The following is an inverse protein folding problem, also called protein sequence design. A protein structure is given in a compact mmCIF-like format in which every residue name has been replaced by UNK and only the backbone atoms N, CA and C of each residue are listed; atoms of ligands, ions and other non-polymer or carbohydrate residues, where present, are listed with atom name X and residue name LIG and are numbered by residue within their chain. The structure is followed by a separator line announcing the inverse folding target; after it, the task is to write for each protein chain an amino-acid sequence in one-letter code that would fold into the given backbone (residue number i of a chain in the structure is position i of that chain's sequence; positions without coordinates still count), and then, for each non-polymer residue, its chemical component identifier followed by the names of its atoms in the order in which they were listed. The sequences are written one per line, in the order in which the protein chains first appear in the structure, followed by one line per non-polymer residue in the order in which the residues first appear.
data_IF_032069219429
#
_entry.id   IF_032069219429
#
_cell.length_a   1.000
_cell.length_b   1.000
_cell.length_c   1.000
_cell.angle_alpha   90.00
_cell.angle_beta   90.00
_cell.angle_gamma   90.00
#
_symmetry.space_group_name_H-M   'P 1'
#
loop_
_entity.id
_entity.type
_entity.pdbx_description
1 polymer ?
#
# COMPACT_ATOMS: atom_id res chain seq x y z
N UNK A 1 12.10 -7.79 17.11
CA UNK A 1 12.78 -8.27 16.28
C UNK A 1 13.22 -7.52 15.19
N UNK A 2 14.49 -6.96 14.70
CA UNK A 2 14.75 -6.57 13.52
C UNK A 2 16.28 -7.42 12.59
N UNK A 3 15.58 -6.89 11.30
CA UNK A 3 16.63 -7.70 10.40
C UNK A 3 17.26 -6.96 9.41
N UNK A 4 18.65 -7.06 8.71
CA UNK A 4 19.12 -6.49 8.23
C UNK A 4 19.11 -6.52 6.88
N UNK A 5 18.64 -5.73 6.06
CA UNK A 5 17.70 -6.02 4.79
C UNK A 5 18.62 -5.25 3.98
N UNK A 6 18.86 -5.33 2.64
CA UNK A 6 19.01 -4.76 1.23
C UNK A 6 18.46 -4.74 0.39
N UNK A 7 17.37 -4.08 0.07
CA UNK A 7 16.30 -3.64 -1.41
C UNK A 7 16.95 -3.36 -2.79
N UNK A 8 17.38 -4.86 -3.79
CA UNK A 8 17.62 -4.22 -4.94
C UNK A 8 17.24 -4.81 -5.91
N UNK A 9 17.17 -3.29 -7.26
CA UNK A 9 16.33 -3.92 -8.08
C UNK A 9 16.85 -3.60 -9.17
N UNK A 10 17.01 -4.44 -10.07
CA UNK A 10 17.49 -4.32 -11.28
C UNK A 10 17.05 -4.81 -12.75
N UNK A 11 17.17 -4.00 -13.83
CA UNK A 11 16.21 -3.77 -14.63
C UNK A 11 17.20 -4.42 -16.16
N UNK A 12 16.84 -5.69 -16.43
CA UNK A 12 17.44 -6.26 -17.29
C UNK A 12 17.04 -6.53 -18.97
N UNK A 13 17.28 -6.02 -19.52
CA UNK A 13 16.44 -6.23 -20.99
C UNK A 13 17.61 -6.27 -22.13
N UNK A 14 17.24 -6.43 -23.31
CA UNK A 14 18.27 -6.34 -25.09
C UNK A 14 18.08 -4.65 -24.80
N UNK A 15 19.60 -4.42 -25.11
CA UNK A 15 19.86 -2.91 -25.86
C UNK A 15 18.81 -2.33 -26.61
N UNK A 16 18.08 -3.25 -27.56
CA UNK A 16 17.52 -2.52 -28.68
C UNK A 16 15.87 -2.31 -28.56
N UNK A 17 14.97 -3.27 -27.03
CA UNK A 17 13.98 -2.81 -26.71
C UNK A 17 14.28 -2.16 -24.94
N UNK A 18 15.25 -1.86 -24.46
CA UNK A 18 15.29 -1.18 -22.93
C UNK A 18 15.22 0.01 -22.64
N UNK A 19 13.48 0.16 -22.31
CA UNK A 19 13.10 1.50 -21.73
C UNK A 19 13.36 1.49 -20.42
N UNK A 20 14.44 2.55 -20.17
CA UNK A 20 14.80 2.45 -18.15
C UNK A 20 14.15 3.75 -17.83
N UNK A 21 13.92 4.69 -18.49
CA UNK A 21 13.03 5.90 -17.87
C UNK A 21 11.44 5.44 -17.46
N UNK A 22 11.38 4.18 -18.35
CA UNK A 22 9.77 3.61 -17.74
C UNK A 22 10.07 3.37 -16.96
N UNK A 23 10.78 2.15 -16.85
CA UNK A 23 10.71 1.05 -15.96
C UNK A 23 11.35 2.24 -13.98
N UNK A 24 12.22 2.86 -14.38
CA UNK A 24 12.87 3.25 -13.06
C UNK A 24 11.93 4.50 -12.57
N UNK A 25 10.99 5.00 -12.97
CA UNK A 25 10.06 6.23 -12.74
C UNK A 25 8.76 5.44 -12.25
N UNK A 26 8.44 3.83 -13.16
CA UNK A 26 7.63 3.12 -12.23
C UNK A 26 7.91 2.90 -11.33
N UNK A 27 8.98 2.48 -10.99
CA UNK A 27 9.66 1.66 -9.29
C UNK A 27 10.04 2.54 -8.14
N UNK A 28 10.69 3.70 -9.00
CA UNK A 28 10.56 5.00 -7.71
C UNK A 28 8.80 5.77 -7.58
N UNK A 29 7.87 5.81 -8.17
CA UNK A 29 6.96 6.43 -8.07
C UNK A 29 6.02 4.91 -7.09
N UNK A 30 6.46 3.84 -7.31
CA UNK A 30 5.65 3.03 -6.11
C UNK A 30 6.42 2.64 -4.87
N UNK A 31 8.05 3.15 -4.98
CA UNK A 31 8.74 2.63 -3.62
C UNK A 31 8.09 4.12 -2.52
N UNK A 32 7.81 5.57 -3.64
CA UNK A 32 7.89 6.43 -2.91
C UNK A 32 6.20 6.81 -2.04
N UNK A 33 5.25 5.66 -2.24
CA UNK A 33 3.82 5.52 -1.39
C UNK A 33 4.52 5.16 -0.42
N UNK A 34 5.46 4.39 -0.09
CA UNK A 34 5.49 3.56 1.99
C UNK A 34 6.79 4.31 2.21
N UNK A 35 6.82 6.03 1.78
CA UNK A 35 6.69 7.69 2.20
C UNK A 35 6.16 7.65 3.29
N UNK A 36 6.26 7.93 4.40
CA UNK A 36 5.22 8.88 5.12
C UNK A 36 6.03 10.28 5.70
N UNK A 37 5.01 11.47 5.49
CA UNK A 37 6.59 12.66 6.20
C UNK A 37 6.62 12.85 7.31
N UNK A 38 6.17 12.11 8.84
CA UNK A 38 6.64 12.30 9.81
C UNK A 38 7.27 10.89 10.21
N UNK A 39 7.39 9.68 9.19
CA UNK A 39 8.19 8.36 9.50
C UNK A 39 9.14 7.96 8.65
N UNK A 40 9.80 7.41 8.76
CA UNK A 40 10.49 6.24 7.74
C UNK A 40 9.97 6.29 5.81
N UNK A 41 11.46 6.97 5.87
CA UNK A 41 11.30 6.68 3.89
C UNK A 41 12.18 5.83 3.08
N UNK A 42 11.67 5.02 2.33
CA UNK A 42 12.47 4.47 1.26
C UNK A 42 12.78 5.46 0.15
N UNK A 43 14.59 5.74 0.09
CA UNK A 43 14.48 6.73 -1.14
C UNK A 43 15.88 5.64 -1.88
N UNK A 44 15.41 6.13 -3.52
CA UNK A 44 16.22 5.22 -4.36
C UNK A 44 17.97 5.82 -4.27
N UNK A 45 18.80 5.10 -3.96
CA UNK A 45 20.29 5.36 -3.83
C UNK A 45 20.05 5.36 -6.06
N UNK A 46 20.70 7.15 -5.75
CA UNK A 46 21.02 7.87 -6.84
C UNK A 46 22.94 7.92 -6.82
N UNK A 47 23.35 7.58 -5.36
CA UNK A 47 25.26 8.30 -5.47
C UNK A 47 25.58 6.92 -5.97
N UNK A 48 25.66 5.59 -4.99
CA UNK A 48 26.47 4.91 -5.56
C UNK A 48 26.00 3.73 -6.20
N UNK A 49 24.62 3.63 -6.57
CA UNK A 49 24.26 2.72 -7.41
C UNK A 49 23.82 3.14 -8.76
N UNK A 50 23.47 4.16 -9.08
CA UNK A 50 23.26 5.38 -10.34
C UNK A 50 24.26 4.77 -11.49
N UNK A 51 23.88 4.90 -12.46
CA UNK A 51 24.75 4.31 -13.46
C UNK A 51 24.95 5.25 -14.71
N UNK A 52 24.63 6.52 -13.76
CA UNK A 52 25.24 7.52 -15.36
C UNK A 52 26.23 7.79 -14.07
N UNK A 53 27.55 8.24 -15.20
CA UNK A 53 28.10 9.21 -15.27
C UNK A 53 28.95 9.78 -16.51
N UNK A 54 29.14 11.24 -16.13
CA UNK A 54 29.71 12.34 -16.79
C UNK A 54 30.99 12.06 -16.98
N UNK A 55 31.74 12.61 -18.11
CA UNK A 55 33.38 12.46 -17.62
C UNK A 55 34.12 11.44 -18.23
N UNK A 56 34.75 11.10 -18.82
CA UNK A 56 36.34 9.88 -19.23
C UNK A 56 36.16 8.56 -19.31
N UNK A 57 36.03 7.97 -20.16
CA UNK A 57 36.14 6.76 -20.43
C UNK A 57 34.86 6.11 -19.56
N UNK A 58 33.10 6.79 -20.11
CA UNK A 58 32.35 6.72 -19.53
C UNK A 58 31.86 5.39 -19.33
N UNK A 59 31.31 5.06 -20.68
CA UNK A 59 30.99 3.81 -20.70
C UNK A 59 31.87 2.38 -20.07
N UNK A 60 32.99 2.21 -20.18
CA UNK A 60 33.72 1.09 -19.94
C UNK A 60 33.51 1.59 -18.16
N UNK A 61 33.55 2.68 -17.77
CA UNK A 61 33.21 2.58 -16.17
C UNK A 61 32.00 2.41 -15.69
N UNK A 62 30.72 2.71 -16.63
CA UNK A 62 29.60 2.51 -16.52
C UNK A 62 29.13 0.64 -16.71
N UNK A 63 29.87 0.05 -17.38
CA UNK A 63 30.02 -1.43 -17.86
C UNK A 63 30.54 -2.28 -16.40
N UNK A 64 31.62 -1.39 -16.08
CA UNK A 64 32.28 -2.02 -14.69
C UNK A 64 31.03 -2.10 -13.80
N UNK A 65 30.73 -0.71 -13.51
CA UNK A 65 30.17 -0.82 -12.47
C UNK A 65 28.27 -1.62 -12.69
N UNK A 66 27.90 -1.91 -13.97
CA UNK A 66 26.92 -2.85 -14.06
C UNK A 66 27.23 -4.16 -13.89
N UNK A 67 28.20 -4.77 -14.22
CA UNK A 67 29.03 -6.45 -13.64
C UNK A 67 29.29 -6.32 -12.34
N UNK A 68 29.87 -5.25 -11.63
CA UNK A 68 29.97 -5.53 -10.36
C UNK A 68 28.08 -5.25 -9.53
N UNK A 69 27.44 -4.68 -9.73
CA UNK A 69 25.65 -4.92 -9.60
C UNK A 69 25.43 -5.95 -9.83
N UNK A 70 25.92 -6.61 -10.91
CA UNK A 70 25.27 -7.97 -10.90
C UNK A 70 25.57 -8.98 -10.34
N UNK A 71 27.20 -8.70 -10.21
CA UNK A 71 27.79 -10.32 -9.49
C UNK A 71 27.41 -9.90 -7.62
N UNK A 72 27.30 -8.76 -7.68
CA UNK A 72 26.80 -8.68 -6.09
C UNK A 72 24.92 -8.98 -5.93
N UNK A 73 24.13 -8.77 -7.03
CA UNK A 73 23.35 -9.29 -7.33
C UNK A 73 22.79 -10.44 -7.25
N UNK A 74 24.00 -11.56 -8.17
CA UNK A 74 23.25 -12.56 -8.00
C UNK A 74 24.34 -13.67 -7.11
N UNK A 75 25.21 -13.04 -5.96
CA UNK A 75 25.79 -13.59 -4.77
C UNK A 75 25.29 -13.43 -3.73
N UNK A 76 24.25 -12.94 -3.94
CA UNK A 76 23.54 -12.11 -2.99
C UNK A 76 24.06 -11.32 -1.67
N UNK A 77 25.24 -10.60 -2.02
CA UNK A 77 25.78 -10.35 -1.25
C UNK A 77 25.88 -8.86 -0.06
N UNK A 78 25.56 -8.77 1.06
CA UNK A 78 25.29 -8.21 2.10
C UNK A 78 26.40 -7.09 1.94
N UNK A 79 27.84 -6.90 1.83
CA UNK A 79 28.60 -6.22 1.98
C UNK A 79 28.89 -5.27 1.17
N UNK A 80 28.77 -5.58 -0.24
CA UNK A 80 28.81 -5.02 -1.45
C UNK A 80 28.28 -3.79 -1.81
N UNK A 81 28.32 -2.82 -2.42
CA UNK A 81 27.30 -1.64 -2.66
C UNK A 81 26.85 -0.90 -1.14
N UNK A 82 25.68 -0.87 -1.16
CA UNK A 82 25.59 0.20 0.26
C UNK A 82 25.18 -1.01 1.72
N UNK A 83 25.27 -0.20 2.71
CA UNK A 83 24.97 -0.89 3.89
C UNK A 83 23.57 -0.76 3.77
N UNK A 84 23.72 -2.57 4.90
CA UNK A 84 22.27 -3.27 5.02
C UNK A 84 21.35 -1.78 6.28
N UNK A 85 20.46 -1.47 5.69
CA UNK A 85 19.26 -0.75 7.13
C UNK A 85 18.06 -2.15 7.38
N UNK A 86 18.22 -1.54 8.81
CA UNK A 86 17.46 -2.61 9.78
C UNK A 86 15.61 -2.38 9.94
N UNK A 87 15.10 -3.04 9.39
CA UNK A 87 13.89 -3.26 8.99
C UNK A 87 12.98 -4.05 10.51
N UNK A 88 11.76 -4.05 10.65
CA UNK A 88 10.96 -5.09 11.44
C UNK A 88 10.07 -5.73 10.76
N UNK A 89 9.46 -6.94 11.55
CA UNK A 89 8.86 -7.75 10.40
C UNK A 89 7.64 -6.82 9.75
N UNK A 90 7.18 -5.81 10.54
CA UNK A 90 5.86 -5.62 9.90
C UNK A 90 5.88 -4.94 8.83
N UNK A 91 7.39 -3.63 8.46
CA UNK A 91 7.45 -2.87 7.84
C UNK A 91 8.09 -4.39 6.38
N UNK A 92 8.45 -4.96 6.66
CA UNK A 92 8.65 -6.40 5.85
C UNK A 92 7.58 -6.76 4.99
N UNK A 93 6.72 -7.02 5.68
CA UNK A 93 5.27 -7.70 5.77
C UNK A 93 4.47 -6.69 4.90
N UNK A 94 4.61 -5.29 4.88
CA UNK A 94 3.65 -4.24 3.86
C UNK A 94 4.66 -3.95 2.96
N UNK A 95 6.14 -4.61 3.01
CA UNK A 95 6.84 -4.65 0.89
C UNK A 95 6.47 -5.85 1.10
N UNK A 96 5.85 -6.47 1.18
CA UNK A 96 5.53 -8.35 0.75
C UNK A 96 3.99 -8.31 -0.30
N UNK A 97 3.60 -7.52 0.46
CA UNK A 97 1.60 -7.17 0.44
C UNK A 97 1.27 -5.79 0.12
N UNK A 98 1.53 -5.95 -1.31
CA UNK A 98 1.20 -4.60 -2.20
C UNK A 98 -0.21 -3.93 -1.82
N UNK A 99 -0.50 -2.67 -1.78
CA UNK A 99 -1.02 -2.07 -1.52
C UNK A 99 -2.24 -2.14 -2.20
N UNK A 100 -3.62 -3.14 -1.99
CA UNK A 100 -4.68 -3.00 -3.14
C UNK A 100 -5.31 -2.22 -3.65
N UNK A 101 -5.83 -1.86 -5.10
CA UNK A 101 -6.18 -0.88 -5.77
C UNK A 101 -7.19 0.37 -5.58
N UNK A 102 -7.97 0.31 -4.31
CA UNK A 102 -8.78 0.76 -3.29
C UNK A 102 -7.60 2.44 -3.44
N UNK A 103 -6.28 2.44 -2.98
CA UNK A 103 -5.60 3.16 -2.86
C UNK A 103 -4.91 3.74 -4.50
N UNK A 104 -4.58 2.76 -4.62
CA UNK A 104 -3.51 3.32 -6.15
C UNK A 104 -4.99 3.17 -7.53
N UNK A 105 -4.82 4.71 -8.07
CA UNK A 105 -5.68 4.72 -9.39
C UNK A 105 -4.51 4.57 -10.25
N UNK A 106 -4.67 3.85 -11.05
CA UNK A 106 -3.44 3.37 -12.28
C UNK A 106 -4.76 2.85 -13.34
N UNK A 107 -5.12 4.16 -14.04
CA UNK A 107 -5.67 4.28 -15.20
C UNK A 107 -5.57 3.32 -16.49
N UNK A 108 -3.89 3.03 -16.52
CA UNK A 108 -3.57 2.10 -17.98
C UNK A 108 -3.96 0.68 -17.31
N UNK A 109 -4.03 0.03 -16.28
CA UNK A 109 -4.54 -0.93 -16.04
C UNK A 109 -5.94 -1.66 -16.43
N UNK A 110 -6.14 -2.44 -17.53
CA UNK A 110 -7.26 -3.47 -17.84
C UNK A 110 -7.50 -4.58 -16.92
N UNK A 111 -8.72 -3.88 -16.09
CA UNK A 111 -9.50 -4.77 -14.36
C UNK A 111 -9.36 -6.27 -15.06
N UNK A 112 -9.22 -7.13 -14.93
CA UNK A 112 -9.90 -8.79 -15.24
C UNK A 112 -11.59 -8.55 -14.41
N UNK A 113 -12.56 -8.39 -15.19
CA UNK A 113 -13.84 -8.18 -14.24
C UNK A 113 -13.95 -9.79 -13.65
N UNK A 114 -13.92 -9.76 -12.08
CA UNK A 114 -14.27 -10.48 -11.47
C UNK A 114 -15.76 -11.26 -11.86
N UNK A 115 -15.25 -12.55 -12.06
CA UNK A 115 -16.49 -13.41 -12.97
C UNK A 115 -16.36 -13.95 -11.30
N UNK A 116 -18.12 -13.51 -10.72
CA UNK A 116 -18.73 -13.62 -9.51
C UNK A 116 -19.60 -14.84 -10.18
N UNK A 117 -19.41 -16.04 -10.44
CA UNK A 117 -20.05 -17.39 -10.36
C UNK A 117 -20.98 -17.08 -8.80
N UNK A 118 -22.19 -16.84 -9.52
CA UNK A 118 -23.26 -17.37 -8.11
C UNK A 118 -23.31 -18.41 -7.42
N UNK A 119 -23.25 -18.57 -6.32
CA UNK A 119 -23.28 -19.55 -5.84
C UNK A 119 -23.60 -20.81 -5.90
N UNK A 120 -23.23 -22.23 -6.56
CA UNK A 120 -23.60 -23.73 -6.77
C UNK A 120 -25.18 -24.14 -6.57
N UNK A 121 -26.22 -23.99 -7.37
CA UNK A 121 -27.84 -24.59 -6.95
C UNK A 121 -27.42 -25.66 -5.51
N UNK A 122 -26.27 -26.00 -6.02
CA UNK A 122 -26.28 -27.70 -5.15
C UNK A 122 -26.06 -27.23 -3.53
N UNK A 123 -25.64 -26.26 -3.07
CA UNK A 123 -25.50 -25.60 -1.48
C UNK A 123 -26.23 -26.51 -0.78
N UNK A 124 -26.42 -28.11 0.08
CA UNK A 124 -27.07 -27.84 1.02
C UNK A 124 -27.68 -27.05 1.84
N UNK A 125 -28.78 -26.35 2.01
CA UNK A 125 -29.24 -25.62 2.66
C UNK A 125 -29.57 -26.33 4.06
N UNK A 126 -28.90 -26.34 5.21
CA UNK A 126 -29.53 -27.20 6.00
C UNK A 126 -31.46 -27.05 6.28
N UNK A 127 -31.65 -28.37 6.31
CA UNK A 127 -33.16 -28.47 6.61
C UNK A 127 -33.11 -27.98 8.17
N UNK A 128 -33.07 -26.64 8.63
CA UNK A 128 -34.24 -26.38 9.94
C UNK A 128 -35.76 -26.28 9.12
N UNK A 129 -36.23 -26.57 9.29
CA UNK A 129 -37.69 -26.30 8.60
C UNK A 129 -38.26 -25.75 9.71
N UNK A 130 -38.08 -24.11 8.80
CA UNK A 130 -38.64 -22.59 9.22
C UNK A 130 -40.04 -23.24 8.06
N UNK A 131 -40.87 -23.48 8.75
CA UNK A 131 -42.61 -23.68 7.97
C UNK A 131 -42.50 -22.27 8.12
N UNK A 132 -42.75 -22.22 6.68
CA UNK A 132 -43.13 -20.83 5.61
C UNK A 132 -45.08 -20.55 6.07
N UNK A 133 -45.72 -21.17 6.63
CA UNK A 133 -46.71 -20.87 7.69
C UNK A 133 -46.64 -19.85 8.45
N UNK A 134 -45.42 -19.46 9.42
CA UNK A 134 -45.21 -19.15 10.34
C UNK A 134 -44.33 -17.86 9.80
N UNK A 135 -45.21 -16.31 9.53
CA UNK A 135 -44.77 -14.86 8.69
C UNK A 135 -43.11 -14.78 9.90
N UNK A 136 -42.39 -14.28 9.71
CA UNK A 136 -41.23 -14.04 10.46
C UNK A 136 -41.91 -12.98 11.41
N UNK A 137 -41.14 -12.67 12.85
CA UNK A 137 -41.82 -11.46 14.08
C UNK A 137 -41.70 -10.44 13.46
N UNK A 138 -40.82 -10.35 12.52
CA UNK A 138 -40.64 -8.48 11.90
C UNK A 138 -41.65 -7.78 11.04
N UNK A 139 -42.62 -8.78 10.12
CA UNK A 139 -43.61 -9.10 9.97
C UNK A 139 -45.51 -8.68 10.58
N UNK A 140 -45.11 -8.95 11.71
CA UNK A 140 -45.83 -9.12 12.76
C UNK A 140 -46.79 -7.38 12.51
N UNK A 141 -47.91 -7.33 12.65
CA UNK A 141 -48.99 -5.76 12.78
C UNK A 141 -48.29 -4.92 14.14
N UNK A 142 -48.27 -6.31 14.94
CA UNK A 142 -48.28 -5.81 16.62
C UNK A 142 -46.48 -6.13 17.33
N UNK A 143 -45.73 -6.30 16.39
CA UNK A 143 -44.23 -6.60 16.45
C UNK A 143 -43.46 -4.78 17.21
N UNK A 144 -43.52 -5.06 18.51
CA UNK A 144 -42.89 -3.47 18.92
C UNK A 144 -41.33 -4.49 18.95
N UNK A 145 -40.60 -3.25 18.46
CA UNK A 145 -39.13 -3.06 18.44
C UNK A 145 -38.76 -3.00 19.79
N UNK A 146 -37.74 -3.95 21.26
CA UNK A 146 -37.58 -3.34 22.02
C UNK A 146 -36.52 -2.19 21.79
N UNK A 147 -37.30 -1.27 22.38
CA UNK A 147 -35.85 -0.04 22.50
C UNK A 147 -34.93 -0.30 23.01
N UNK A 148 -33.44 -0.81 22.41
CA UNK A 148 -32.58 -0.31 23.68
C UNK A 148 -31.75 0.52 24.03
N UNK A 149 -32.58 0.37 25.77
CA UNK A 149 -32.45 2.10 26.69
C UNK A 149 -31.25 1.98 27.12
N UNK A 150 -30.19 1.21 26.01
CA UNK A 150 -28.56 2.01 26.55
C UNK A 150 -27.68 3.21 25.57
N UNK A 151 -28.64 3.07 24.49
CA UNK A 151 -28.14 4.30 24.00
C UNK A 151 -28.92 5.86 23.77
N UNK A 152 -29.61 5.46 25.05
CA UNK A 152 -30.46 7.41 24.71
C UNK A 152 -29.61 8.42 25.92
N UNK A 153 -28.81 7.97 26.76
CA UNK A 153 -27.78 8.30 27.76
C UNK A 153 -26.46 8.93 27.06
N UNK A 154 -25.97 9.16 25.89
CA UNK A 154 -24.91 9.81 25.48
C UNK A 154 -25.47 11.02 25.09
N UNK A 155 -26.03 12.41 25.55
CA UNK A 155 -25.78 13.45 25.35
C UNK A 155 -24.77 14.03 24.74
N UNK A 156 -24.14 14.17 23.85
CA UNK A 156 -22.65 14.97 23.07
C UNK A 156 -22.92 16.13 24.16
N UNK A 157 -22.18 16.62 25.11
CA UNK A 157 -22.14 17.67 25.25
C UNK A 157 -21.09 18.05 24.82
N UNK A 158 -21.48 19.05 24.14
CA UNK A 158 -19.81 20.04 23.27
C UNK A 158 -19.28 20.38 24.31
N UNK A 159 -17.61 20.39 24.51
CA UNK A 159 -17.06 20.22 24.71
C UNK A 159 -16.49 21.89 24.35
N UNK A 160 -17.26 22.81 25.19
CA UNK A 160 -16.92 24.49 25.05
C UNK A 160 -17.43 25.09 25.89
N UNK A 161 -17.53 26.10 26.49
CA UNK A 161 -17.60 27.25 27.13
C UNK A 161 -18.13 28.54 26.26
N UNK A 162 -19.24 29.08 26.47
CA UNK A 162 -19.48 30.44 25.10
C UNK A 162 -18.50 31.54 25.15
N UNK A 163 -17.23 31.22 25.82
CA UNK A 163 -16.17 32.22 26.00
C UNK A 163 -14.53 32.47 25.14
N UNK A 164 -14.94 30.89 24.63
CA UNK A 164 -13.83 30.76 23.60
C UNK A 164 -14.09 30.85 22.06
N UNK A 165 -14.79 31.82 21.61
CA UNK A 165 -15.42 32.44 20.25
C UNK A 165 -14.14 33.26 20.22
N UNK A 166 -13.34 33.57 18.64
CA UNK A 166 -12.10 34.35 18.44
C UNK A 166 -12.67 35.70 17.94
N UNK A 167 -12.14 36.78 19.07
CA UNK A 167 -12.71 37.55 19.05
C UNK A 167 -12.60 38.02 17.24
N UNK A 168 -13.63 38.99 16.91
CA UNK A 168 -14.13 39.86 15.48
C UNK A 168 -13.42 40.26 14.65
N UNK A 169 -11.81 40.52 14.85
CA UNK A 169 -11.01 41.66 14.70
C UNK A 169 -9.66 40.48 13.82
N UNK A 170 -10.37 39.66 13.22
CA UNK A 170 -9.05 39.52 12.33
C UNK A 170 -9.66 39.86 10.71
N UNK A 171 -8.01 40.39 10.24
CA UNK A 171 -8.25 40.89 8.89
C UNK A 171 -8.47 39.40 8.33
N UNK A 172 -9.32 39.68 7.14
CA UNK A 172 -9.71 38.29 6.27
C UNK A 172 -8.44 38.59 4.99
N UNK A 173 -7.81 37.65 4.88
CA UNK A 173 -6.87 37.89 3.43
C UNK A 173 -7.76 37.00 2.39
#
# INVERSE_FOLDING_TARGET
MGFEVKIRMVYLAKKDVMNKPKVVNGFVGFIKQFTSNDLNGLKPDMDKTATSTAYFAADQRINMRKGKIIRAYKNRDDVAGRTPFIMNSEELATLWHFPTDAVIKAPLIQRAAAKRSEAPMSLPVGEQAVDSSVPEPIFQEDYEIPEDQSRVKQSFEPLGSPEDAPPDNLPVV
#
